data_IF_228229472258
#
_entry.id   IF_228229472258
#
_cell.length_a   1.000
_cell.length_b   1.000
_cell.length_c   1.000
_cell.angle_alpha   90.00
_cell.angle_beta   90.00
_cell.angle_gamma   90.00
#
_symmetry.space_group_name_H-M   'P 1'
#
loop_
_entity.id
_entity.type
_entity.pdbx_description
1 polymer ?
#
# COMPACT_ATOMS: atom_id res chain seq x y z
N UNK A 1 6.29 20.95 -13.34
CA UNK A 1 4.74 21.54 -12.57
C UNK A 1 3.87 20.66 -11.72
N UNK A 2 3.95 20.84 -10.17
CA UNK A 2 3.28 20.91 -9.00
C UNK A 2 2.30 19.33 -9.09
N UNK A 3 2.92 18.47 -7.92
CA UNK A 3 2.64 17.49 -7.70
C UNK A 3 0.96 17.44 -6.58
N UNK A 4 0.17 18.35 -6.75
CA UNK A 4 -1.09 18.59 -5.90
C UNK A 4 -2.59 17.82 -6.09
N UNK A 5 -2.07 17.07 -7.43
CA UNK A 5 -3.24 15.84 -6.84
C UNK A 5 -3.34 14.63 -6.16
N UNK A 6 -2.58 14.48 -5.72
CA UNK A 6 -2.08 13.63 -4.53
C UNK A 6 -2.90 13.26 -3.21
N UNK A 7 -3.34 15.08 -3.09
CA UNK A 7 -3.51 15.48 -1.84
C UNK A 7 -4.68 15.73 -1.55
N UNK A 8 -6.13 15.26 -1.49
CA UNK A 8 -7.24 15.67 -0.96
C UNK A 8 -7.81 14.41 -0.23
N UNK A 9 -7.53 12.94 -0.51
CA UNK A 9 -8.02 11.85 -0.12
C UNK A 9 -7.46 10.86 0.79
N UNK A 10 -6.28 11.13 1.24
CA UNK A 10 -5.57 10.36 1.89
C UNK A 10 -4.56 10.89 2.56
N UNK A 11 -5.15 12.79 3.26
CA UNK A 11 -4.52 13.15 4.06
C UNK A 11 -4.50 13.24 5.56
N UNK A 12 -3.45 12.42 5.97
CA UNK A 12 -3.18 13.12 7.51
C UNK A 12 -3.85 11.38 8.46
N UNK A 13 -3.33 10.56 9.38
CA UNK A 13 -3.23 10.21 10.32
C UNK A 13 -4.69 8.53 10.31
N UNK A 14 -5.35 8.86 9.14
CA UNK A 14 -6.43 7.82 9.45
C UNK A 14 -5.69 6.59 8.78
N UNK A 15 -5.83 5.81 9.75
CA UNK A 15 -5.59 4.12 9.85
C UNK A 15 -6.52 4.01 9.31
N UNK A 16 -6.23 2.97 8.08
CA UNK A 16 -6.71 1.97 6.68
C UNK A 16 -6.68 0.69 7.25
N UNK A 17 -7.89 -0.47 6.67
CA UNK A 17 -7.13 -1.47 6.48
C UNK A 17 -6.68 -1.40 4.91
N UNK A 18 -5.45 -2.74 4.66
CA UNK A 18 -5.10 -2.58 3.30
C UNK A 18 -5.79 -4.02 2.94
N UNK A 19 -5.45 -4.08 1.84
CA UNK A 19 -6.17 -5.19 0.72
C UNK A 19 -5.49 -5.23 -0.30
N UNK A 20 -4.52 -6.18 -0.75
CA UNK A 20 -3.67 -6.64 -1.60
C UNK A 20 -3.97 -8.64 -2.34
N UNK A 21 -4.31 -7.47 -3.95
CA UNK A 21 -4.93 -8.97 -4.72
C UNK A 21 -3.92 -9.33 -5.56
N UNK A 22 -3.53 -10.34 -5.63
CA UNK A 22 -2.48 -11.08 -6.67
C UNK A 22 -3.22 -12.05 -7.67
N UNK A 23 -2.55 -11.64 -9.14
CA UNK A 23 -2.81 -12.82 -9.97
C UNK A 23 -1.85 -13.17 -10.72
N UNK A 24 -1.37 -14.46 -11.44
CA UNK A 24 -0.34 -15.41 -11.84
C UNK A 24 -0.87 -15.40 -13.44
N UNK A 25 0.15 -15.68 -14.19
CA UNK A 25 -0.37 -15.88 -15.39
C UNK A 25 -1.21 -17.37 -15.95
N UNK A 26 -0.93 -18.43 -14.70
CA UNK A 26 -2.12 -19.75 -14.70
C UNK A 26 -3.55 -19.31 -14.21
N UNK A 27 -3.86 -17.97 -14.14
CA UNK A 27 -4.82 -17.32 -13.64
C UNK A 27 -4.86 -17.99 -11.52
N UNK A 28 -4.29 -18.34 -11.26
CA UNK A 28 -4.23 -18.49 -9.42
C UNK A 28 -4.22 -16.93 -8.87
N UNK A 29 -4.93 -16.92 -7.64
CA UNK A 29 -5.09 -15.43 -6.72
C UNK A 29 -4.75 -15.89 -5.64
N UNK A 30 -4.12 -15.08 -4.81
CA UNK A 30 -3.55 -14.89 -3.81
C UNK A 30 -3.61 -13.34 -3.13
N UNK A 31 -4.08 -13.08 -1.95
CA UNK A 31 -4.23 -11.87 -1.44
C UNK A 31 -3.23 -12.12 -0.29
N UNK A 32 -3.10 -10.66 0.54
CA UNK A 32 -2.33 -9.88 1.12
C UNK A 32 -3.04 -8.89 1.79
N UNK A 33 -3.75 -9.03 3.69
CA UNK A 33 -4.60 -8.35 3.78
C UNK A 33 -4.29 -7.94 5.48
N UNK A 34 -3.85 -6.47 5.67
CA UNK A 34 -3.27 -5.68 7.05
C UNK A 34 -4.83 -5.14 7.36
N UNK A 35 -4.60 -5.54 8.70
CA UNK A 35 -5.73 -4.45 9.64
C UNK A 35 -5.45 -3.28 9.82
N UNK A 36 -4.37 -2.71 9.79
CA UNK A 36 -4.20 -1.09 9.72
C UNK A 36 -2.98 -0.85 8.66
N UNK A 37 -3.11 0.41 8.25
CA UNK A 37 -2.51 0.68 6.93
C UNK A 37 -1.80 2.49 7.10
N UNK A 38 -1.42 3.10 7.45
CA UNK A 38 -1.03 4.29 7.19
C UNK A 38 0.04 4.85 5.88
N UNK A 39 0.21 5.68 5.57
CA UNK A 39 1.17 6.88 5.13
C UNK A 39 1.84 7.74 5.98
N UNK A 40 2.89 7.82 6.29
CA UNK A 40 3.84 9.42 6.21
C UNK A 40 3.67 10.17 5.92
N UNK A 41 3.93 11.64 5.69
CA UNK A 41 3.97 12.80 5.35
C UNK A 41 4.92 12.90 3.81
N UNK A 42 4.79 13.68 3.17
CA UNK A 42 5.72 14.15 2.15
C UNK A 42 7.03 14.19 2.60
N UNK A 43 7.34 15.51 3.92
CA UNK A 43 8.18 15.75 4.36
C UNK A 43 8.82 14.57 5.04
N UNK A 44 8.00 13.75 6.21
CA UNK A 44 8.90 12.91 6.34
C UNK A 44 9.19 11.15 5.24
N UNK A 45 8.93 11.31 3.75
CA UNK A 45 9.43 10.81 2.55
C UNK A 45 8.43 9.52 2.41
N UNK A 46 6.75 9.79 2.72
CA UNK A 46 5.70 8.77 2.97
C UNK A 46 6.11 7.45 3.68
N UNK A 47 6.75 7.58 4.42
CA UNK A 47 6.45 6.03 5.02
C UNK A 47 5.73 4.80 5.42
N UNK A 48 5.70 3.73 5.66
CA UNK A 48 4.66 2.81 5.82
C UNK A 48 4.48 2.90 7.36
N UNK A 49 3.83 4.23 7.91
CA UNK A 49 4.23 4.54 9.40
C UNK A 49 3.18 3.92 9.95
N UNK A 50 2.04 2.97 9.67
CA UNK A 50 1.30 1.80 10.41
C UNK A 50 1.49 0.94 9.32
N UNK A 51 1.74 -0.48 9.99
CA UNK A 51 1.26 -1.74 9.62
C UNK A 51 0.86 -2.54 10.67
N UNK A 52 -1.01 -3.28 9.98
CA UNK A 52 -1.13 -4.00 11.07
C UNK A 52 -1.16 -5.53 10.98
N UNK A 53 -1.40 -6.50 11.65
CA UNK A 53 -1.39 -7.72 11.99
C UNK A 53 -1.89 -7.88 10.21
N UNK A 54 -0.88 -9.23 9.61
CA UNK A 54 -1.43 -9.43 8.49
C UNK A 54 -2.41 -10.73 8.21
N UNK A 55 -2.91 -11.10 7.56
CA UNK A 55 -3.96 -12.58 6.93
C UNK A 55 -3.64 -12.33 5.85
N UNK A 56 -3.78 -13.50 4.89
CA UNK A 56 -3.77 -13.82 3.87
C UNK A 56 -3.34 -15.07 3.16
N UNK A 57 -3.69 -15.40 2.18
CA UNK A 57 -2.91 -16.46 1.32
C UNK A 57 -1.49 -16.23 0.23
N UNK A 58 -1.16 -15.31 0.61
CA UNK A 58 0.10 -14.59 -0.37
C UNK A 58 1.35 -14.78 0.50
N UNK A 59 1.49 -15.36 1.67
CA UNK A 59 2.53 -14.58 2.59
C UNK A 59 2.77 -13.44 2.74
N UNK A 60 3.53 -13.18 3.80
CA UNK A 60 3.87 -11.70 4.12
C UNK A 60 5.11 -10.91 3.64
N UNK A 61 4.98 -10.43 2.40
CA UNK A 61 5.96 -10.14 2.00
C UNK A 61 6.35 -8.12 1.84
N UNK A 62 5.12 -7.34 2.65
CA UNK A 62 5.11 -6.06 2.94
C UNK A 62 6.04 -5.88 4.47
N UNK A 63 5.76 -6.99 5.27
CA UNK A 63 6.37 -6.59 6.48
C UNK A 63 7.79 -5.87 6.70
N UNK A 64 8.36 -6.21 5.93
CA UNK A 64 9.71 -6.04 5.26
C UNK A 64 10.00 -4.87 5.45
N UNK A 65 8.50 -4.02 4.60
CA UNK A 65 9.03 -2.38 4.16
C UNK A 65 8.08 -1.84 5.55
N UNK A 66 7.93 -2.09 6.31
CA UNK A 66 6.99 -1.40 7.48
C UNK A 66 8.40 -0.46 7.86
N UNK A 67 7.41 0.87 8.11
CA UNK A 67 8.28 1.85 8.67
C UNK A 67 9.41 2.31 7.61
N UNK A 68 9.67 1.98 6.25
CA UNK A 68 10.46 2.18 5.33
C UNK A 68 10.18 3.75 4.52
N UNK A 69 10.71 4.77 4.00
CA UNK A 69 10.61 5.75 3.39
C UNK A 69 10.12 5.06 1.87
N UNK A 70 9.70 6.19 1.08
CA UNK A 70 9.33 5.55 -0.75
C UNK A 70 10.69 6.26 -1.38
N UNK A 71 11.40 5.28 -2.18
CA UNK A 71 12.59 5.19 -2.98
C UNK A 71 11.88 5.40 -4.51
N UNK A 72 12.47 6.42 -5.00
CA UNK A 72 12.25 6.36 -6.49
C UNK A 72 13.57 6.22 -7.22
N UNK A 73 13.77 6.29 -8.84
CA UNK A 73 14.94 6.57 -9.33
C UNK A 73 16.02 7.91 -9.52
N UNK A 74 14.73 8.56 -8.69
CA UNK A 74 15.35 9.99 -8.50
C UNK A 74 15.95 10.24 -7.28
N UNK A 75 15.13 9.91 -6.27
CA UNK A 75 14.96 10.10 -4.58
C UNK A 75 15.32 8.65 -3.89
N UNK A 76 16.53 8.43 -3.80
CA UNK A 76 17.17 7.69 -2.80
C UNK A 76 16.84 7.59 -1.13
N UNK A 77 16.01 7.03 -0.48
CA UNK A 77 15.58 6.59 0.79
C UNK A 77 15.56 5.39 1.37
N UNK A 78 16.63 4.77 0.41
CA UNK A 78 16.58 3.28 0.71
C UNK A 78 17.79 3.02 1.66
N UNK A 79 17.86 1.82 2.62
CA UNK A 79 18.84 1.28 3.23
C UNK A 79 19.73 0.82 2.41
N UNK A 80 20.00 1.25 1.46
CA UNK A 80 21.03 0.16 1.13
C UNK A 80 21.75 1.32 0.87
N UNK A 81 23.38 1.59 1.46
CA UNK A 81 24.31 2.90 1.97
C UNK A 81 24.82 2.69 0.51
N UNK A 82 25.45 1.79 -0.10
CA UNK A 82 25.92 1.81 -1.45
C UNK A 82 25.72 1.89 -2.35
N UNK A 83 24.02 1.96 -2.63
CA UNK A 83 23.57 1.13 -3.91
C UNK A 83 22.35 2.27 -3.95
N UNK A 84 20.90 2.12 -5.04
CA UNK A 84 20.12 2.52 -4.93
C UNK A 84 18.74 1.25 -5.09
N UNK A 85 17.84 1.10 -4.53
CA UNK A 85 17.24 0.16 -4.75
C UNK A 85 16.06 0.06 -6.20
N UNK A 86 15.97 1.54 -6.28
CA UNK A 86 14.79 1.22 -7.35
C UNK A 86 15.91 1.86 -8.57
N UNK A 87 17.13 1.85 -8.78
CA UNK A 87 17.83 1.75 -9.86
C UNK A 87 17.86 0.06 -10.15
N UNK A 88 18.44 -0.41 -8.82
CA UNK A 88 18.38 -1.81 -9.34
C UNK A 88 17.24 -2.99 -9.58
N UNK A 89 16.37 -2.58 -8.40
CA UNK A 89 14.92 -3.36 -8.95
C UNK A 89 13.71 -2.83 -9.96
N UNK A 90 14.14 -1.65 -10.38
CA UNK A 90 13.17 -1.73 -11.79
C UNK A 90 12.07 -0.38 -11.12
N UNK A 91 11.66 -0.35 -10.62
CA UNK A 91 10.48 0.12 -9.56
C UNK A 91 10.72 1.08 -8.58
N UNK A 92 9.36 1.63 -8.05
CA UNK A 92 9.35 2.74 -6.94
C UNK A 92 8.52 2.27 -5.92
N UNK A 93 9.10 1.83 -4.53
CA UNK A 93 8.82 1.29 -3.23
C UNK A 93 8.97 1.53 -1.81
N UNK A 94 8.40 1.17 -1.15
CA UNK A 94 8.77 1.30 0.53
C UNK A 94 10.48 0.26 0.99
N UNK A 95 10.83 0.84 -0.19
CA UNK A 95 12.14 -0.14 -0.63
C UNK A 95 13.64 0.09 1.04
N UNK A 96 13.97 -0.86 1.70
CA UNK A 96 14.60 -1.24 2.76
C UNK A 96 16.08 -1.73 2.07
N UNK A 97 16.96 -2.98 2.43
CA UNK A 97 18.08 -3.30 1.36
C UNK A 97 17.73 -4.66 0.92
N UNK A 98 17.14 -4.98 -0.43
CA UNK A 98 15.59 -3.85 -1.22
C UNK A 98 14.98 -4.20 -0.87
N UNK A 99 14.07 -5.43 -1.17
CA UNK A 99 12.26 -5.70 -0.94
C UNK A 99 12.33 -7.24 -0.81
N UNK A 100 11.16 -7.13 -0.09
CA UNK A 100 10.31 -8.89 -0.68
C UNK A 100 9.47 -8.33 -1.33
N UNK A 101 9.41 -7.87 -1.93
CA UNK A 101 7.85 -7.06 -2.61
C UNK A 101 8.23 -5.95 -3.46
N UNK A 102 7.87 -5.99 -4.78
CA UNK A 102 7.84 -4.85 -6.43
C UNK A 102 6.65 -4.38 -7.00
N UNK A 103 5.72 -4.69 -6.41
CA UNK A 103 4.40 -4.45 -6.76
C UNK A 103 4.16 -2.89 -8.56
N UNK A 104 5.14 -2.27 -8.09
CA UNK A 104 5.59 -1.70 -9.62
C UNK A 104 6.91 -1.75 -9.67
N UNK A 105 7.52 -2.59 -9.86
CA UNK A 105 8.40 -3.26 -10.64
C UNK A 105 7.44 -3.61 -12.49
N UNK A 106 8.69 -3.72 -12.46
CA UNK A 106 8.74 -4.11 -14.32
C UNK A 106 7.46 -5.16 -14.63
N UNK A 107 6.77 -5.00 -15.54
CA UNK A 107 6.11 -6.24 -16.02
C UNK A 107 6.33 -6.70 -16.89
N UNK A 108 6.62 -7.88 -16.45
CA UNK A 108 7.86 -9.20 -17.32
C UNK A 108 6.97 -10.47 -17.74
N UNK A 109 5.70 -10.43 -17.98
CA UNK A 109 5.17 -11.85 -18.73
C UNK A 109 5.39 -12.82 -17.51
N UNK A 110 5.41 -13.01 -16.30
CA UNK A 110 5.53 -14.43 -15.74
C UNK A 110 7.31 -14.98 -15.23
N UNK A 111 7.50 -16.08 -15.53
CA UNK A 111 8.98 -16.51 -15.63
C UNK A 111 10.36 -15.69 -16.17
N UNK A 112 11.06 -15.06 -15.15
CA UNK A 112 12.33 -14.21 -15.80
C UNK A 112 13.43 -15.10 -15.30
N UNK A 113 14.71 -14.81 -16.37
CA UNK A 113 15.16 -15.33 -15.60
C UNK A 113 16.38 -14.47 -15.04
N UNK A 114 17.80 -15.24 -14.28
CA UNK A 114 18.72 -14.83 -13.10
C UNK A 114 18.99 -13.48 -13.35
N UNK A 115 18.98 -12.70 -14.27
CA UNK A 115 19.33 -11.53 -14.28
C UNK A 115 18.69 -10.08 -14.57
N UNK A 116 17.61 -10.74 -14.51
CA UNK A 116 16.38 -9.98 -14.75
C UNK A 116 15.19 -10.21 -12.53
N UNK A 117 15.82 -11.17 -11.82
CA UNK A 117 15.40 -11.48 -10.77
C UNK A 117 15.42 -9.98 -9.85
N UNK A 118 14.30 -10.03 -8.97
CA UNK A 118 13.70 -8.78 -8.52
C UNK A 118 13.33 -7.58 -9.16
N UNK A 119 13.63 -7.49 -10.48
CA UNK A 119 13.04 -6.52 -11.39
C UNK A 119 11.75 -6.78 -11.50
N UNK A 120 10.73 -7.26 -12.06
CA UNK A 120 9.77 -7.48 -11.65
C UNK A 120 8.62 -7.29 -10.74
N UNK A 121 7.14 -7.31 -10.93
CA UNK A 121 5.93 -7.43 -10.47
C UNK A 121 6.31 -8.07 -9.84
N UNK A 122 6.46 -8.14 -8.53
CA UNK A 122 6.57 -9.66 -7.48
C UNK A 122 6.12 -9.56 -6.07
N UNK A 123 5.78 -10.86 -5.30
CA UNK A 123 5.40 -11.11 -3.92
C UNK A 123 6.41 -12.17 -3.11
N UNK A 124 6.76 -12.13 -2.49
CA UNK A 124 8.45 -12.96 -2.71
C UNK A 124 7.59 -14.33 -2.23
N UNK A 125 6.96 -14.39 -0.97
CA UNK A 125 6.42 -15.50 -0.04
C UNK A 125 5.65 -16.29 -1.03
N UNK A 126 5.23 -15.90 -2.37
CA UNK A 126 4.14 -16.65 -3.05
C UNK A 126 4.63 -16.97 -4.39
N UNK A 127 5.19 -16.45 -5.61
CA UNK A 127 5.96 -16.88 -6.67
C UNK A 127 7.08 -16.34 -6.75
N UNK A 128 8.24 -16.01 -5.65
CA UNK A 128 9.46 -15.61 -6.02
C UNK A 128 9.62 -14.61 -6.71
N UNK A 129 10.88 -14.05 -6.60
CA UNK A 129 11.09 -12.62 -7.06
C UNK A 129 11.93 -12.82 -8.35
N UNK A 130 12.14 -14.24 -9.14
CA UNK A 130 12.03 -14.63 -10.17
C UNK A 130 10.77 -15.13 -11.00
N UNK A 131 9.53 -14.18 -10.63
CA UNK A 131 8.03 -14.02 -11.42
C UNK A 131 7.40 -13.09 -11.12
N UNK A 132 7.62 -12.22 -12.28
CA UNK A 132 6.36 -11.42 -12.57
C UNK A 132 5.22 -11.74 -12.88
N UNK A 133 4.36 -10.91 -11.69
CA UNK A 133 2.92 -11.74 -11.65
C UNK A 133 2.17 -11.25 -13.04
N UNK A 134 0.73 -11.25 -13.56
CA UNK A 134 0.06 -10.68 -14.51
C UNK A 134 -1.21 -9.61 -13.74
N UNK A 135 -1.46 -9.57 -12.52
CA UNK A 135 -2.00 -8.35 -12.00
C UNK A 135 -1.75 -8.08 -10.78
N UNK A 136 -1.99 -6.61 -10.23
CA UNK A 136 -1.67 -6.88 -8.48
C UNK A 136 -2.75 -6.05 -8.81
N UNK A 137 -3.49 -5.65 -7.55
CA UNK A 137 -4.17 -4.90 -7.09
C UNK A 137 -3.76 -4.12 -5.58
N UNK A 138 -4.21 -2.99 -5.52
CA UNK A 138 -3.50 -2.52 -4.22
C UNK A 138 -5.03 -1.62 -3.81
N UNK A 139 -5.97 -1.83 -2.64
CA UNK A 139 -7.17 -1.18 -2.12
C UNK A 139 -6.80 -0.83 -0.65
N UNK A 140 -7.11 0.14 -0.29
CA UNK A 140 -7.73 1.04 0.89
C UNK A 140 -8.86 0.84 1.63
N UNK A 141 -9.52 0.34 2.85
CA UNK A 141 -10.39 0.24 3.30
C UNK A 141 -10.47 1.50 4.45
N UNK A 142 -11.08 2.50 4.75
CA UNK A 142 -11.68 3.39 6.28
C UNK A 142 -11.62 2.22 7.40
N UNK A 143 -10.79 2.38 8.18
CA UNK A 143 -11.28 1.76 9.43
C UNK A 143 -12.37 2.91 9.94
N UNK A 144 -13.53 2.23 10.66
CA UNK A 144 -14.46 2.54 11.63
C UNK A 144 -14.16 3.15 12.86
N UNK A 145 -13.51 4.48 13.22
CA UNK A 145 -13.35 4.73 14.47
C UNK A 145 -14.52 4.32 15.30
N UNK A 146 -14.82 3.39 16.14
CA UNK A 146 -15.17 3.33 16.97
C UNK A 146 -15.23 4.26 18.32
N UNK A 147 -15.39 5.63 18.21
CA UNK A 147 -15.45 6.00 19.76
C UNK A 147 -16.45 5.82 20.38
N UNK A 148 -15.52 4.81 21.59
CA UNK A 148 -16.47 4.71 22.63
C UNK A 148 -16.55 6.06 23.42
N UNK A 149 -17.40 6.65 23.89
CA UNK A 149 -17.49 7.82 24.50
C UNK A 149 -17.58 7.32 26.03
N UNK A 150 -16.52 7.11 26.54
CA UNK A 150 -16.28 7.05 28.16
C UNK A 150 -17.00 8.12 28.70
N UNK A 151 -18.61 8.55 28.96
CA UNK A 151 -19.20 9.55 29.75
C UNK A 151 -19.23 8.92 31.32
N UNK A 152 -18.10 10.21 31.93
CA UNK A 152 -17.85 9.48 33.20
C UNK A 152 -19.48 10.62 34.00
N UNK A 153 -20.37 9.90 34.43
CA UNK A 153 -21.52 9.84 35.85
C UNK A 153 -21.95 11.29 35.43
N UNK A 154 -23.13 11.78 34.89
CA UNK A 154 -23.94 12.82 35.50
C UNK A 154 -25.56 11.81 34.86
N UNK A 155 -26.30 11.81 35.83
CA UNK A 155 -27.41 11.03 36.47
C UNK A 155 -28.43 11.75 35.79
N UNK A 156 -29.38 11.70 34.75
CA UNK A 156 -30.82 11.33 34.49
C UNK A 156 -31.48 10.32 33.90
N UNK A 157 -32.79 9.74 34.37
CA UNK A 157 -33.25 8.30 33.26
C UNK A 157 -34.41 8.82 32.85
N UNK A 158 -34.76 7.62 31.87
CA UNK A 158 -35.73 7.32 31.20
C UNK A 158 -36.44 8.09 29.85
N UNK A 159 -36.16 7.19 28.65
CA UNK A 159 -37.16 7.25 27.58
C UNK A 159 -36.58 6.05 26.82
N UNK A 160 -37.34 4.77 26.71
CA UNK A 160 -37.68 4.19 25.69
C UNK A 160 -38.00 4.46 24.41
N UNK A 161 -37.30 4.85 23.21
CA UNK A 161 -37.67 4.50 21.55
C UNK A 161 -36.60 4.28 20.77
N UNK A 162 -36.97 2.90 20.52
CA UNK A 162 -37.13 2.07 19.20
C UNK A 162 -36.48 3.37 17.56
N UNK A 163 -35.69 3.68 17.59
CA UNK A 163 -35.66 4.31 16.08
C UNK A 163 -34.69 3.46 14.93
N UNK A 164 -35.13 2.92 13.43
CA UNK A 164 -34.30 2.77 12.92
C UNK A 164 -33.63 3.31 12.19
N UNK A 165 -32.20 3.37 12.03
CA UNK A 165 -31.38 4.12 11.66
C UNK A 165 -31.12 3.91 9.82
N UNK A 166 -31.95 4.59 9.21
CA UNK A 166 -32.03 4.12 7.91
C UNK A 166 -31.14 5.82 7.21
N UNK A 167 -29.92 6.23 7.02
CA UNK A 167 -29.08 5.91 5.94
C UNK A 167 -27.47 6.24 6.42
N UNK A 168 -27.15 4.46 5.94
CA UNK A 168 -25.75 4.49 5.78
C UNK A 168 -25.53 5.65 4.45
N UNK A 169 -24.95 6.12 4.47
CA UNK A 169 -24.04 6.96 3.03
C UNK A 169 -23.65 5.86 2.02
N UNK A 170 -24.11 6.11 0.72
CA UNK A 170 -23.35 4.90 0.04
C UNK A 170 -22.22 5.53 -0.84
N UNK A 171 -22.12 6.73 -0.77
CA UNK A 171 -20.71 7.17 -1.50
C UNK A 171 -19.58 7.18 -0.73
N UNK A 172 -19.25 7.06 0.53
CA UNK A 172 -18.22 6.43 1.31
C UNK A 172 -17.40 5.43 0.53
N UNK A 173 -17.66 4.28 -0.60
CA UNK A 173 -16.71 3.19 -0.51
C UNK A 173 -16.29 3.66 -2.21
N UNK A 174 -15.54 4.79 -2.27
CA UNK A 174 -14.49 4.77 -3.24
C UNK A 174 -13.17 4.58 -2.91
N UNK A 175 -13.01 3.39 -3.62
CA UNK A 175 -11.64 2.32 -3.37
C UNK A 175 -10.80 3.60 -4.06
N UNK A 176 -9.43 4.17 -2.92
CA UNK A 176 -8.58 5.29 -3.96
C UNK A 176 -7.74 3.73 -4.55
N UNK A 177 -7.52 4.49 -5.81
CA UNK A 177 -6.20 3.63 -6.54
C UNK A 177 -5.05 3.99 -5.96
N UNK A 178 -4.18 3.53 -5.25
CA UNK A 178 -2.82 3.58 -4.64
C UNK A 178 -1.58 3.37 -5.49
N UNK A 179 -2.34 2.31 -6.39
CA UNK A 179 -1.19 1.97 -7.82
C UNK A 179 -1.16 3.16 -8.60
N UNK A 180 -2.80 3.79 -9.00
CA UNK A 180 -3.19 4.59 -9.95
C UNK A 180 -1.99 5.93 -9.69
N UNK A 181 -1.92 6.03 -8.01
CA UNK A 181 -1.44 7.20 -7.74
C UNK A 181 -0.02 7.15 -7.32
N UNK A 182 0.30 6.35 -7.61
CA UNK A 182 1.52 5.74 -7.59
C UNK A 182 2.53 5.86 -8.98
N UNK A 183 1.86 4.99 -9.84
CA UNK A 183 2.16 5.38 -11.43
C UNK A 183 1.87 6.31 -12.13
N UNK A 184 0.76 7.45 -11.46
CA UNK A 184 1.10 8.73 -11.93
C UNK A 184 2.22 9.67 -11.16
N UNK A 185 3.50 8.71 -10.42
CA UNK A 185 4.26 9.49 -9.45
C UNK A 185 5.47 8.98 -10.81
N UNK A 186 5.46 8.16 -10.94
CA UNK A 186 6.19 6.86 -11.51
C UNK A 186 6.81 7.35 -12.97
N UNK A 187 5.64 7.71 -13.88
CA UNK A 187 5.43 8.39 -15.15
C UNK A 187 5.92 9.47 -15.20
N UNK A 188 5.84 10.57 -14.13
CA UNK A 188 6.32 12.19 -13.78
C UNK A 188 7.75 12.14 -14.11
N UNK A 189 8.49 10.88 -13.12
CA UNK A 189 9.87 10.61 -13.04
C UNK A 189 10.80 10.16 -14.27
N UNK A 190 10.03 10.01 -15.43
CA UNK A 190 10.51 10.02 -16.31
C UNK A 190 10.88 11.05 -17.32
N UNK A 191 10.33 11.82 -16.98
CA UNK A 191 10.07 12.81 -18.26
C UNK A 191 10.71 15.03 -17.34
N UNK A 192 11.98 14.30 -16.67
CA UNK A 192 12.88 15.27 -16.23
C UNK A 192 13.62 15.19 -16.81
N UNK A 193 14.70 15.52 -17.64
CA UNK A 193 15.55 15.66 -18.74
C UNK A 193 15.74 17.69 -18.17
#
# INVERSE_FOLDING_TARGET
>A
MKLWKLGREVRGMHVNELFIELQDFTLEKSHAQYSAFAVGSEIEGYPISVLGKYEGTAGDSLVYHAGMRFSTHDMDHDGWADGNCAHSHKGAWWYNGCDTSNLNGQYLNGEVPENYEYQGMYWYDWRGPSYSLMKSRISVRPRSQVYTVTENLGRTKLGDNSIQDKHVDKDHNRALNLQQLQQEALDKSQYTE
#
